data_IF_388429453346
#
_entry.id   IF_388429453346
#
_cell.length_a   1.000
_cell.length_b   1.000
_cell.length_c   1.000
_cell.angle_alpha   90.00
_cell.angle_beta   90.00
_cell.angle_gamma   90.00
#
_symmetry.space_group_name_H-M   'P 1'
#
loop_
_entity.id
_entity.type
_entity.pdbx_description
1 polymer ?
#
# COMPACT_ATOMS: atom_id res chain seq x y z
N UNK A 1 14.04 -18.03 69.16
CA UNK A 1 15.23 -16.88 68.76
C UNK A 1 15.54 -18.12 67.53
N UNK A 2 15.19 -17.59 66.29
CA UNK A 2 15.20 -18.79 64.81
C UNK A 2 16.13 -17.71 63.95
N UNK A 3 17.57 -18.08 63.68
CA UNK A 3 18.30 -17.81 63.13
C UNK A 3 18.12 -18.04 61.55
N UNK A 4 17.79 -16.83 60.75
CA UNK A 4 17.73 -16.41 59.50
C UNK A 4 18.88 -17.28 59.22
N UNK A 5 18.76 -18.24 58.20
CA UNK A 5 19.67 -18.31 56.96
C UNK A 5 20.59 -17.20 56.17
N UNK A 6 21.47 -16.98 56.42
CA UNK A 6 22.32 -15.75 55.68
C UNK A 6 22.60 -16.18 54.19
N UNK A 7 22.57 -17.79 53.88
CA UNK A 7 23.00 -18.62 52.81
C UNK A 7 21.70 -18.10 51.91
N UNK A 8 20.39 -18.36 52.38
CA UNK A 8 19.28 -17.78 50.95
C UNK A 8 19.25 -16.69 50.49
N UNK A 9 20.03 -15.85 51.35
CA UNK A 9 19.86 -14.09 50.83
C UNK A 9 21.02 -14.39 49.37
N UNK A 10 22.05 -15.07 49.67
CA UNK A 10 23.21 -14.97 48.81
C UNK A 10 23.15 -15.62 47.05
N UNK A 11 21.83 -16.39 47.36
CA UNK A 11 21.11 -17.18 45.87
C UNK A 11 20.86 -16.45 45.75
N UNK A 12 19.58 -15.57 46.00
CA UNK A 12 19.00 -14.94 45.46
C UNK A 12 19.48 -13.52 44.50
N UNK A 13 20.69 -12.54 45.24
CA UNK A 13 21.58 -11.83 44.81
C UNK A 13 22.38 -12.16 43.69
N UNK A 14 22.93 -13.71 43.47
CA UNK A 14 23.30 -14.28 42.29
C UNK A 14 22.71 -14.64 41.27
N UNK A 15 21.33 -14.78 41.42
CA UNK A 15 20.26 -15.09 40.72
C UNK A 15 19.62 -13.72 39.93
N UNK A 16 19.51 -12.64 40.15
CA UNK A 16 19.57 -11.35 39.87
C UNK A 16 20.80 -10.76 38.61
N UNK A 17 22.49 -11.36 38.73
CA UNK A 17 23.24 -10.61 38.07
C UNK A 17 23.61 -11.06 36.94
N UNK A 18 22.49 -12.35 36.29
CA UNK A 18 23.04 -13.16 35.22
C UNK A 18 21.45 -12.93 34.12
N UNK A 19 20.80 -12.02 34.28
CA UNK A 19 20.33 -11.56 33.53
C UNK A 19 21.37 -10.49 32.23
N UNK A 20 22.14 -10.51 32.48
CA UNK A 20 22.85 -9.71 30.84
C UNK A 20 22.63 -10.47 29.73
N UNK A 21 21.62 -9.79 28.91
CA UNK A 21 21.54 -9.68 27.73
C UNK A 21 21.97 -10.39 26.80
N UNK A 22 21.96 -11.83 26.62
CA UNK A 22 21.64 -12.24 25.73
C UNK A 22 20.33 -11.51 24.80
N UNK A 23 20.38 -10.43 24.08
CA UNK A 23 19.86 -10.02 23.11
C UNK A 23 20.27 -10.98 21.94
N UNK A 24 20.08 -12.50 22.17
CA UNK A 24 20.03 -12.89 21.06
C UNK A 24 19.34 -12.45 19.48
N UNK A 25 20.20 -11.90 18.94
CA UNK A 25 19.87 -11.72 16.84
C UNK A 25 18.85 -12.48 16.87
N UNK A 26 17.67 -12.32 17.42
CA UNK A 26 16.75 -13.27 16.45
C UNK A 26 16.90 -12.94 14.92
N UNK A 27 17.43 -13.68 13.96
CA UNK A 27 17.95 -13.99 13.05
C UNK A 27 17.07 -12.89 12.46
N UNK A 28 17.01 -12.17 11.61
CA UNK A 28 16.17 -11.39 10.87
C UNK A 28 15.19 -12.20 9.81
N UNK A 29 14.22 -12.40 10.21
CA UNK A 29 13.48 -12.96 9.54
C UNK A 29 13.61 -12.94 7.76
N UNK A 30 13.88 -13.73 7.28
CA UNK A 30 14.64 -13.22 5.71
C UNK A 30 14.45 -12.39 4.85
N UNK A 31 15.30 -11.33 4.87
CA UNK A 31 15.01 -9.95 4.46
C UNK A 31 14.17 -9.72 3.76
N UNK A 32 13.12 -9.30 3.93
CA UNK A 32 12.16 -8.27 2.79
C UNK A 32 12.91 -7.10 2.82
N UNK A 33 14.48 -7.41 2.74
CA UNK A 33 15.23 -6.07 2.50
C UNK A 33 15.12 -6.21 0.82
N UNK A 34 14.32 -5.04 0.20
CA UNK A 34 14.47 -4.62 -0.55
C UNK A 34 13.74 -4.73 -2.17
N UNK A 35 12.75 -5.88 -1.70
CA UNK A 35 11.68 -5.78 -2.92
C UNK A 35 10.59 -5.14 -2.11
N UNK A 36 10.45 -3.70 -3.06
CA UNK A 36 9.63 -2.72 -3.40
C UNK A 36 7.97 -3.51 -4.07
N UNK A 37 7.61 -4.64 -2.82
CA UNK A 37 6.55 -5.43 -3.03
C UNK A 37 4.79 -4.48 -3.53
N UNK A 38 5.27 -3.55 -2.70
CA UNK A 38 4.30 -2.39 -1.92
C UNK A 38 3.90 -1.91 -3.67
N UNK A 39 4.99 -1.26 -4.73
CA UNK A 39 4.51 -0.17 -6.00
C UNK A 39 4.52 -1.45 -7.30
N UNK A 40 5.12 -2.78 -6.92
CA UNK A 40 4.56 -3.58 -8.07
C UNK A 40 5.72 -3.04 -9.48
N UNK A 41 5.62 -3.71 -10.17
CA UNK A 41 6.88 -3.57 -11.15
C UNK A 41 6.25 -2.43 -11.99
N UNK A 42 7.39 -1.30 -12.82
CA UNK A 42 7.19 -0.32 -13.02
C UNK A 42 7.21 -0.68 -14.63
N UNK A 43 6.35 0.14 -15.35
CA UNK A 43 5.80 -0.58 -16.85
C UNK A 43 6.91 -0.22 -17.73
N UNK A 44 7.14 -0.90 -18.92
CA UNK A 44 7.93 -0.72 -20.15
C UNK A 44 7.92 0.88 -20.13
N UNK A 45 9.18 1.73 -20.81
CA UNK A 45 9.34 2.80 -20.93
C UNK A 45 8.39 3.19 -22.06
N UNK A 46 8.04 2.05 -22.89
CA UNK A 46 7.00 2.84 -23.91
C UNK A 46 5.92 2.82 -23.18
N UNK A 47 5.27 2.62 -21.99
CA UNK A 47 4.03 3.67 -21.42
C UNK A 47 4.02 4.59 -20.77
N UNK A 48 3.94 5.66 -22.25
CA UNK A 48 4.35 7.40 -21.83
C UNK A 48 3.63 7.79 -20.51
N UNK A 49 2.04 7.14 -20.39
CA UNK A 49 0.79 7.60 -19.59
C UNK A 49 0.41 6.19 -18.84
N UNK A 50 -0.06 6.50 -17.93
CA UNK A 50 -0.42 5.62 -17.01
C UNK A 50 -0.75 6.28 -15.38
N UNK A 51 -1.66 6.21 -14.69
CA UNK A 51 -1.82 5.71 -13.12
C UNK A 51 -2.27 4.76 -12.59
N UNK A 52 -0.93 4.57 -11.23
CA UNK A 52 -1.03 3.58 -10.30
C UNK A 52 -2.19 3.58 -9.42
N UNK A 53 -2.76 2.93 -9.06
CA UNK A 53 -3.36 2.92 -7.67
C UNK A 53 -3.05 1.54 -6.85
N UNK A 54 -2.59 1.64 -5.66
CA UNK A 54 -1.96 1.18 -4.87
C UNK A 54 -3.05 0.91 -3.45
N UNK A 55 -3.26 -0.16 -3.34
CA UNK A 55 -4.07 -0.54 -1.78
C UNK A 55 -2.87 -0.79 -0.82
N UNK A 56 -2.35 0.17 0.44
CA UNK A 56 -1.06 -0.43 0.91
C UNK A 56 -2.14 -1.43 2.03
N UNK A 57 -2.09 -2.81 1.85
CA UNK A 57 -2.80 -3.51 2.92
C UNK A 57 -1.52 -4.46 4.03
N UNK A 58 -1.47 -4.97 5.02
CA UNK A 58 -0.71 -5.33 6.01
C UNK A 58 -0.10 -6.98 5.15
N UNK A 59 0.90 -6.86 5.43
CA UNK A 59 2.04 -7.46 4.62
C UNK A 59 1.71 -9.56 4.08
N UNK A 60 0.49 -9.76 4.67
CA UNK A 60 0.03 -11.12 4.58
C UNK A 60 -0.57 -11.50 3.51
N UNK A 61 -1.04 -10.34 2.79
CA UNK A 61 -1.05 -10.96 1.27
C UNK A 61 -0.80 -9.20 0.34
N UNK A 62 -0.20 -10.24 -0.88
CA UNK A 62 -0.07 -8.47 -1.69
C UNK A 62 -1.05 -7.78 -1.97
N UNK A 63 -1.21 -6.61 -2.05
CA UNK A 63 -2.42 -6.07 -2.48
C UNK A 63 -2.86 -5.85 -3.73
N UNK A 64 -3.42 -6.17 -4.47
CA UNK A 64 -4.04 -5.50 -5.47
C UNK A 64 -3.30 -4.18 -6.39
N UNK A 65 -2.62 -3.51 -7.28
CA UNK A 65 -2.02 -3.00 -8.13
C UNK A 65 -2.90 -2.46 -9.43
N UNK A 66 -3.64 -1.64 -9.52
CA UNK A 66 -4.37 -1.59 -10.34
C UNK A 66 -3.66 -0.42 -11.12
N UNK A 67 -2.92 -0.84 -12.62
CA UNK A 67 -2.14 -0.16 -13.20
C UNK A 67 -3.68 0.91 -14.00
N UNK A 68 -4.07 2.26 -14.62
CA UNK A 68 -4.56 2.30 -15.35
C UNK A 68 -4.20 2.78 -16.47
N UNK A 69 -4.56 3.18 -17.51
CA UNK A 69 -3.41 2.70 -18.58
C UNK A 69 -4.36 3.33 -20.19
N UNK A 70 -3.82 3.81 -20.91
CA UNK A 70 -4.86 4.32 -22.10
C UNK A 70 -4.23 3.84 -23.27
N UNK A 71 -2.92 2.53 -23.12
CA UNK A 71 -2.70 1.57 -23.92
C UNK A 71 -2.16 0.05 -23.25
N UNK A 72 -2.31 -0.81 -23.65
CA UNK A 72 -1.68 -1.94 -23.23
C UNK A 72 -0.55 -2.35 -23.10
N UNK A 73 0.11 -2.74 -21.29
CA UNK A 73 0.99 -2.95 -20.60
C UNK A 73 1.26 -4.20 -20.35
N UNK A 74 2.42 -4.95 -20.57
CA UNK A 74 2.60 -6.39 -19.76
C UNK A 74 2.68 -5.66 -18.07
N UNK A 75 1.77 -6.71 -17.64
CA UNK A 75 1.45 -6.76 -16.12
C UNK A 75 2.19 -7.86 -15.21
N UNK A 76 2.59 -8.11 -14.48
CA UNK A 76 2.87 -8.75 -13.71
C UNK A 76 2.23 -9.15 -12.34
N UNK A 77 1.76 -10.44 -11.60
CA UNK A 77 0.51 -10.44 -10.55
C UNK A 77 1.47 -9.74 -9.35
N UNK A 78 0.61 -8.90 -8.41
CA UNK A 78 -0.90 -8.44 -8.33
C UNK A 78 -1.43 -7.54 -9.00
N UNK A 79 -0.51 -7.06 -10.16
CA UNK A 79 -0.79 -5.74 -10.82
C UNK A 79 -1.63 -6.12 -11.87
N UNK A 80 -3.19 -5.43 -11.62
CA UNK A 80 -4.42 -5.63 -12.77
C UNK A 80 -4.28 -4.24 -13.59
N UNK A 81 -3.85 -4.47 -14.92
CA UNK A 81 -4.01 -3.50 -15.81
C UNK A 81 -5.63 -2.98 -15.72
N UNK A 82 -6.07 -2.20 -16.21
CA UNK A 82 -7.40 -1.31 -16.42
C UNK A 82 -6.98 -0.25 -17.85
N UNK A 83 -7.30 -0.94 -19.23
CA UNK A 83 -7.15 -0.75 -19.93
C UNK A 83 -8.08 0.26 -20.83
N UNK A 84 -8.09 1.78 -20.63
CA UNK A 84 -8.96 2.91 -20.81
C UNK A 84 -8.75 3.02 -22.16
N UNK A 85 -9.77 4.07 -23.18
CA UNK A 85 -9.85 5.09 -24.22
C UNK A 85 -9.06 5.96 -23.78
N UNK A 86 -8.81 6.30 -24.76
CA UNK A 86 -8.10 7.97 -24.65
C UNK A 86 -8.83 9.08 -23.99
N UNK A 87 -10.13 8.82 -24.09
CA UNK A 87 -11.09 10.28 -23.82
C UNK A 87 -11.78 9.28 -22.21
N UNK A 88 -11.50 8.16 -21.72
CA UNK A 88 -11.90 7.69 -20.76
C UNK A 88 -11.06 7.95 -19.37
N UNK A 89 -9.27 7.71 -20.08
CA UNK A 89 -7.72 8.06 -19.37
C UNK A 89 -8.33 9.50 -19.24
N UNK A 90 -8.43 10.51 -19.85
CA UNK A 90 -8.11 12.01 -19.44
C UNK A 90 -9.05 12.42 -19.22
N UNK A 91 -10.04 11.79 -19.21
CA UNK A 91 -11.36 12.31 -18.03
C UNK A 91 -11.13 11.83 -16.71
N UNK A 92 -10.02 10.22 -16.56
CA UNK A 92 -9.86 9.48 -14.70
C UNK A 92 -8.86 10.58 -14.43
N UNK A 93 -7.87 10.66 -15.31
CA UNK A 93 -6.59 11.36 -14.96
C UNK A 93 -6.91 12.83 -14.89
N UNK A 94 -8.00 13.82 -15.79
CA UNK A 94 -8.02 15.04 -15.09
C UNK A 94 -9.06 15.32 -13.47
N UNK A 95 -9.62 13.89 -13.41
CA UNK A 95 -10.43 13.95 -11.89
C UNK A 95 -8.97 13.32 -11.32
N UNK A 96 -8.15 12.45 -11.22
CA UNK A 96 -7.10 12.47 -10.17
C UNK A 96 -6.17 13.17 -9.44
N UNK A 97 -6.06 13.73 -10.96
CA UNK A 97 -4.97 15.13 -10.67
C UNK A 97 -5.82 16.30 -10.15
N UNK A 98 -6.69 16.72 -9.88
CA UNK A 98 -7.68 17.33 -9.20
C UNK A 98 -8.08 17.01 -7.55
N UNK A 99 -8.10 15.62 -7.46
CA UNK A 99 -8.04 15.45 -6.32
C UNK A 99 -6.69 14.87 -5.55
N UNK A 100 -5.57 15.72 -5.90
CA UNK A 100 -3.77 15.67 -5.09
C UNK A 100 -4.15 16.20 -3.60
N UNK A 101 -3.57 15.54 -2.76
CA UNK A 101 -3.78 15.99 -1.40
C UNK A 101 -2.47 16.59 -1.01
N UNK A 102 -2.64 17.55 -0.17
CA UNK A 102 -1.54 18.20 0.14
C UNK A 102 -0.13 17.67 1.06
N UNK A 103 -0.20 16.46 1.69
CA UNK A 103 0.56 15.53 2.35
C UNK A 103 0.97 14.54 1.06
N UNK A 104 2.42 14.53 0.71
CA UNK A 104 3.11 13.25 0.38
C UNK A 104 4.03 12.65 1.93
N UNK A 105 3.60 12.64 3.00
CA UNK A 105 4.69 12.35 3.82
C UNK A 105 5.64 11.34 3.38
N UNK A 106 6.93 11.62 3.45
CA UNK A 106 7.85 10.72 3.14
C UNK A 106 7.76 9.37 4.23
N UNK A 107 7.44 9.58 5.17
CA UNK A 107 7.31 8.42 6.17
C UNK A 107 6.15 7.18 5.98
N UNK A 108 7.17 6.19 6.64
CA UNK A 108 6.35 4.64 5.73
C UNK A 108 4.43 5.15 6.37
N UNK A 109 3.49 4.88 5.42
CA UNK A 109 2.11 4.91 5.95
C UNK A 109 1.87 3.53 6.20
N UNK A 110 0.67 3.42 7.33
CA UNK A 110 0.15 2.65 8.29
C UNK A 110 -0.77 1.57 7.03
N UNK A 111 -0.94 0.49 6.94
CA UNK A 111 -1.92 -0.43 6.23
C UNK A 111 -3.00 -0.03 5.87
N UNK A 112 -3.44 0.66 5.19
CA UNK A 112 -4.92 1.22 5.47
C UNK A 112 -5.12 2.22 4.35
N UNK A 113 -3.76 2.87 3.65
CA UNK A 113 -3.77 4.37 2.44
C UNK A 113 -4.01 3.62 1.00
N UNK A 114 -4.51 4.43 0.61
CA UNK A 114 -4.08 4.45 -1.35
C UNK A 114 -3.47 5.07 -1.54
N UNK A 115 -2.55 4.73 -2.31
CA UNK A 115 -1.73 5.40 -3.31
C UNK A 115 -2.05 5.56 -4.44
N UNK A 116 -1.78 6.55 -5.04
CA UNK A 116 -2.61 7.24 -6.07
C UNK A 116 -1.32 7.80 -6.95
N UNK A 117 -0.42 7.19 -7.96
CA UNK A 117 0.95 7.50 -8.54
C UNK A 117 0.62 7.70 -9.67
N UNK A 118 0.96 8.88 -10.80
CA UNK A 118 0.94 8.77 -12.45
C UNK A 118 2.27 8.73 -13.01
N UNK A 119 2.52 8.52 -13.81
CA UNK A 119 3.52 8.37 -14.76
C UNK A 119 3.10 9.31 -15.91
N UNK A 120 3.81 9.51 -16.29
CA UNK A 120 3.60 10.94 -17.51
C UNK A 120 5.19 11.19 -17.95
N UNK A 121 5.97 10.82 -19.07
CA UNK A 121 6.68 11.38 -20.05
C UNK A 121 7.93 10.79 -19.37
N UNK A 122 8.06 9.93 -18.62
CA UNK A 122 9.56 9.05 -17.93
C UNK A 122 9.78 9.94 -16.25
N UNK A 123 8.65 10.36 -15.90
CA UNK A 123 8.22 11.13 -14.71
C UNK A 123 7.45 10.01 -13.70
N UNK A 124 7.61 9.75 -12.81
CA UNK A 124 6.42 9.34 -12.01
C UNK A 124 6.53 10.53 -10.64
N UNK A 125 5.19 10.56 -10.30
CA UNK A 125 4.95 11.74 -9.18
C UNK A 125 3.98 10.85 -8.50
N UNK A 126 3.55 10.67 -7.05
CA UNK A 126 2.83 10.59 -6.09
C UNK A 126 1.61 11.61 -6.49
N UNK A 127 0.47 11.65 -5.92
CA UNK A 127 -0.30 12.39 -6.63
C UNK A 127 -1.29 12.43 -5.01
N UNK A 128 -1.09 11.45 -4.76
CA UNK A 128 -1.76 11.34 -3.26
C UNK A 128 -1.80 10.13 -2.29
N UNK A 129 -1.34 10.53 -0.96
CA UNK A 129 -1.54 9.08 -0.13
C UNK A 129 -2.75 9.16 0.38
N UNK A 130 -4.44 8.56 0.76
CA UNK A 130 -5.26 8.93 1.22
C UNK A 130 -5.47 7.81 2.29
N UNK A 131 -5.69 8.45 3.40
CA UNK A 131 -6.48 7.46 4.12
C UNK A 131 -7.66 6.80 4.17
N UNK A 132 -8.26 5.64 5.03
CA UNK A 132 -9.14 5.15 4.41
C UNK A 132 -10.37 6.02 3.98
N UNK A 133 -10.98 6.52 5.08
CA UNK A 133 -12.20 7.98 4.09
C UNK A 133 -11.68 8.78 3.25
N UNK A 134 -10.67 9.08 3.37
CA UNK A 134 -10.13 9.50 1.85
C UNK A 134 -10.32 9.16 0.69
N UNK A 135 -9.26 8.07 0.84
CA UNK A 135 -9.65 6.78 -0.37
C UNK A 135 -10.71 6.43 -0.58
N UNK A 136 -12.06 6.28 -0.15
CA UNK A 136 -13.34 6.02 0.29
C UNK A 136 -14.32 6.93 -0.96
N UNK A 137 -14.09 8.15 -0.17
CA UNK A 137 -14.17 9.37 -0.98
C UNK A 137 -13.61 9.45 -2.69
N UNK A 138 -12.71 9.71 -2.88
CA UNK A 138 -11.72 9.06 -4.01
C UNK A 138 -12.10 7.96 -5.00
N UNK A 139 -12.69 7.22 -4.52
CA UNK A 139 -13.42 5.68 -5.48
C UNK A 139 -14.58 5.89 -5.76
N UNK A 140 -15.00 6.55 -4.65
CA UNK A 140 -16.72 6.86 -4.73
C UNK A 140 -16.33 7.95 -6.03
N UNK A 141 -15.76 9.22 -6.17
CA UNK A 141 -15.97 10.00 -6.97
C UNK A 141 -15.21 9.44 -8.67
N UNK A 142 -14.66 8.70 -8.18
CA UNK A 142 -13.90 7.69 -9.25
C UNK A 142 -15.11 7.60 -9.93
N UNK A 143 -15.75 6.64 -9.35
CA UNK A 143 -17.40 6.04 -9.44
C UNK A 143 -18.31 6.88 -11.14
N UNK A 144 -18.24 7.89 -10.20
CA UNK A 144 -19.25 9.32 -10.56
C UNK A 144 -18.85 10.04 -11.86
N UNK A 145 -17.22 9.52 -12.36
CA UNK A 145 -16.99 10.14 -13.97
C UNK A 145 -18.03 9.43 -15.05
N UNK A 146 -18.89 9.95 -15.54
CA UNK A 146 -19.90 9.82 -16.85
C UNK A 146 -19.44 8.86 -17.91
N UNK A 147 -17.57 9.77 -18.16
CA UNK A 147 -16.81 9.10 -19.21
C UNK A 147 -16.68 7.32 -19.09
N UNK A 148 -16.51 7.08 -17.96
CA UNK A 148 -16.11 5.64 -17.35
C UNK A 148 -17.29 5.23 -17.29
N UNK A 149 -17.10 3.42 -18.23
CA UNK A 149 -18.15 2.50 -17.83
C UNK A 149 -18.03 1.75 -16.92
N UNK A 150 -17.96 2.22 -15.48
CA UNK A 150 -17.94 1.51 -14.50
C UNK A 150 -18.47 0.29 -14.24
N UNK A 151 -20.08 0.08 -14.96
CA UNK A 151 -20.14 -1.70 -14.56
C UNK A 151 -19.43 -2.84 -16.04
N UNK A 152 -18.66 -2.26 -16.45
CA UNK A 152 -17.41 -3.08 -17.82
C UNK A 152 -16.90 -4.45 -16.48
N UNK A 153 -16.91 -5.18 -17.10
CA UNK A 153 -16.12 -6.42 -16.11
C UNK A 153 -14.55 -6.01 -15.69
N UNK A 154 -13.90 -5.07 -16.44
CA UNK A 154 -12.23 -4.84 -16.26
C UNK A 154 -12.48 -3.51 -14.97
N UNK A 155 -13.44 -3.34 -14.40
CA UNK A 155 -13.33 -2.58 -12.81
C UNK A 155 -13.95 -3.58 -11.78
N UNK A 156 -13.79 -4.98 -12.26
CA UNK A 156 -14.84 -5.58 -10.98
C UNK A 156 -13.91 -5.53 -9.56
N UNK A 157 -12.36 -5.85 -10.51
CA UNK A 157 -12.12 -5.93 -8.98
C UNK A 157 -11.40 -4.92 -8.48
N UNK A 158 -11.78 -3.77 -9.07
CA UNK A 158 -11.57 -2.28 -8.03
C UNK A 158 -12.36 -1.88 -7.13
N UNK A 159 -13.84 -2.57 -8.02
CA UNK A 159 -15.00 -2.24 -7.21
C UNK A 159 -15.28 -3.13 -6.00
N UNK A 160 -14.97 -4.25 -6.14
CA UNK A 160 -14.95 -5.30 -4.91
C UNK A 160 -13.62 -4.60 -3.98
N UNK A 161 -12.43 -3.53 -4.44
CA UNK A 161 -11.96 -3.37 -2.85
C UNK A 161 -12.56 -2.09 -2.76
N UNK A 162 -13.09 -1.35 -3.40
CA UNK A 162 -14.21 -0.03 -2.95
C UNK A 162 -15.09 -0.50 -1.80
N UNK A 163 -15.68 -1.92 -1.89
CA UNK A 163 -16.34 -2.57 -1.19
C UNK A 163 -15.88 -3.25 0.10
N UNK A 164 -15.22 -3.64 0.06
CA UNK A 164 -14.10 -4.99 1.02
C UNK A 164 -13.82 -4.34 1.96
N UNK A 165 -13.89 -4.97 3.01
CA UNK A 165 -14.10 -4.98 4.56
C UNK A 165 -12.76 -4.14 5.02
N UNK A 166 -11.43 -4.02 4.03
CA UNK A 166 -10.26 -3.60 4.27
C UNK A 166 -10.62 -1.86 4.18
N UNK A 167 -11.49 -1.32 3.32
CA UNK A 167 -11.91 0.05 3.38
C UNK A 167 -13.13 0.26 3.91
N UNK A 168 -13.93 -0.70 3.73
CA UNK A 168 -15.52 -0.71 4.70
C UNK A 168 -15.62 0.50 4.27
N UNK A 169 -15.98 1.38 3.17
CA UNK A 169 -16.50 2.53 2.76
C UNK A 169 -18.06 2.39 3.13
N UNK A 170 -18.74 2.35 4.05
CA UNK A 170 -20.01 2.08 4.44
C UNK A 170 -20.86 3.85 4.02
#
# INVERSE_FOLDING_TARGET
>A
MRKLDAFAILFLVLSLARAEKAEAESPDPPGFAGVDVVHGKTPDKKAKNWIMLVTLTPRNSPPPIFLISPITIDVEYPQILIQLSKNQYASFARYTRAYRCQQTSGDYLPSEFLEATEHANGKTRVLCRMSQSAACRYLTGIRAIHAIGWMEQKWEALRYVSVSVNFGCK
#
